data_IF_722859339010
#
_entry.id   IF_722859339010
#
_cell.length_a   1.000
_cell.length_b   1.000
_cell.length_c   1.000
_cell.angle_alpha   90.00
_cell.angle_beta   90.00
_cell.angle_gamma   90.00
#
_symmetry.space_group_name_H-M   'P 1'
#
loop_
_entity.id
_entity.type
_entity.pdbx_description
1 polymer ?
#
# COMPACT_ATOMS: atom_id res chain seq x y z
N UNK A 1 6.35 -12.26 -6.63
CA UNK A 1 5.92 -11.32 -5.68
C UNK A 1 4.86 -11.68 -4.12
N UNK A 2 4.94 -11.59 -2.72
CA UNK A 2 5.14 -11.60 -1.49
C UNK A 2 2.92 -11.83 -1.19
N UNK A 3 2.51 -10.71 -2.18
CA UNK A 3 0.80 -11.13 -1.67
C UNK A 3 0.56 -11.65 -2.92
N UNK A 4 0.96 -12.35 -4.09
CA UNK A 4 0.58 -13.19 -5.31
C UNK A 4 0.85 -14.47 -4.69
N UNK A 5 1.97 -14.93 -3.53
CA UNK A 5 1.62 -15.80 -3.33
C UNK A 5 0.79 -16.39 -2.17
N UNK A 6 0.00 -15.49 -1.77
CA UNK A 6 -0.80 -15.68 -0.91
C UNK A 6 -2.51 -15.56 -1.61
N UNK A 7 -2.68 -15.26 -2.79
CA UNK A 7 -3.79 -15.24 -3.05
C UNK A 7 -4.47 -13.84 -3.43
N UNK A 8 -4.06 -12.60 -2.61
CA UNK A 8 -4.00 -11.61 -2.01
C UNK A 8 -4.49 -10.69 -3.41
N UNK A 9 -5.69 -10.73 -3.93
CA UNK A 9 -5.76 -9.35 -4.95
C UNK A 9 -5.33 -7.85 -4.59
N UNK A 10 -4.82 -7.36 -5.29
CA UNK A 10 -4.48 -5.55 -4.93
C UNK A 10 -4.59 -5.03 -6.29
N UNK A 11 -4.61 -3.55 -6.90
CA UNK A 11 -4.47 -2.79 -7.38
C UNK A 11 -2.93 -2.09 -7.55
N UNK A 12 -2.26 -2.67 -8.42
CA UNK A 12 -0.92 -1.90 -8.54
C UNK A 12 -1.04 -0.31 -8.98
N UNK A 13 -1.10 0.57 -8.07
CA UNK A 13 -0.57 1.67 -8.47
C UNK A 13 0.51 2.36 -8.73
N UNK A 14 0.93 3.06 -9.80
CA UNK A 14 2.84 3.70 -10.04
C UNK A 14 2.41 5.01 -9.43
N UNK A 15 3.32 5.35 -8.37
CA UNK A 15 3.30 6.57 -7.88
C UNK A 15 4.24 7.31 -8.61
N UNK A 16 5.15 7.26 -9.72
CA UNK A 16 5.79 7.76 -10.45
C UNK A 16 5.07 8.37 -11.93
N UNK A 17 4.03 7.82 -12.43
CA UNK A 17 2.84 8.16 -13.23
C UNK A 17 2.36 9.00 -12.97
N UNK A 18 1.46 8.60 -11.61
CA UNK A 18 0.80 9.31 -11.22
C UNK A 18 0.90 10.51 -9.72
N UNK A 19 0.67 11.56 -10.18
CA UNK A 19 1.18 12.55 -9.31
C UNK A 19 -0.22 12.60 -7.86
N UNK A 20 -1.20 12.63 -8.25
CA UNK A 20 -1.87 12.48 -7.28
C UNK A 20 -1.90 10.77 -6.56
N UNK A 21 -1.39 9.65 -6.57
CA UNK A 21 -1.19 8.92 -5.81
C UNK A 21 0.03 9.19 -5.34
N UNK A 22 1.33 9.93 -5.41
CA UNK A 22 2.28 10.45 -5.11
C UNK A 22 2.13 11.62 -3.97
N UNK A 23 0.79 12.16 -4.15
CA UNK A 23 0.77 12.90 -3.33
C UNK A 23 0.38 12.08 -2.16
N UNK A 24 -0.79 11.27 -1.94
CA UNK A 24 -1.40 10.26 -1.16
C UNK A 24 -0.73 9.53 -0.63
N UNK A 25 0.55 8.99 -1.21
CA UNK A 25 1.59 8.17 -0.81
C UNK A 25 2.78 9.34 0.72
N UNK A 26 2.58 10.62 0.10
CA UNK A 26 3.27 11.75 1.26
C UNK A 26 2.21 11.63 2.46
N UNK A 27 1.09 12.24 1.71
CA UNK A 27 0.35 12.29 2.55
C UNK A 27 -0.11 11.64 4.17
N UNK A 28 0.22 10.08 3.74
CA UNK A 28 -0.04 9.11 4.80
C UNK A 28 1.23 8.56 5.48
N UNK A 29 2.36 9.23 4.82
CA UNK A 29 3.61 8.92 5.39
C UNK A 29 4.61 10.34 6.19
N UNK A 30 3.64 11.60 6.57
CA UNK A 30 4.36 12.21 7.10
C UNK A 30 5.00 13.53 5.73
N UNK A 31 4.59 13.69 4.94
CA UNK A 31 5.24 14.10 3.63
C UNK A 31 6.25 13.48 3.04
N UNK A 32 7.01 11.70 3.19
CA UNK A 32 7.67 11.08 2.51
C UNK A 32 7.12 10.31 1.92
N UNK A 33 7.31 10.06 0.42
CA UNK A 33 6.81 8.83 -0.65
C UNK A 33 8.01 7.73 -0.75
N UNK A 34 7.42 6.80 0.39
CA UNK A 34 8.03 5.68 1.25
C UNK A 34 6.82 4.58 0.21
N UNK A 35 7.44 3.91 -0.55
CA UNK A 35 6.98 2.78 -1.25
C UNK A 35 7.82 1.07 -0.79
N UNK A 36 7.31 0.35 -0.98
CA UNK A 36 5.89 -0.19 -0.91
C UNK A 36 4.74 0.46 -0.04
N UNK A 37 3.70 0.93 -0.10
CA UNK A 37 2.49 1.67 0.84
C UNK A 37 1.16 1.24 0.17
N UNK A 38 0.64 0.20 1.15
CA UNK A 38 -0.77 0.01 0.86
C UNK A 38 -1.88 0.32 1.66
N UNK A 39 -2.78 0.54 0.69
CA UNK A 39 -4.33 1.17 1.33
C UNK A 39 -5.31 0.15 1.23
N UNK A 40 -5.77 -0.24 2.47
CA UNK A 40 -6.74 -1.10 2.62
C UNK A 40 -8.26 -0.26 2.09
N UNK A 41 -9.87 -1.03 2.25
CA UNK A 41 -10.73 -0.33 1.77
C UNK A 41 -11.16 0.17 3.12
N UNK A 42 -10.79 -0.50 3.80
CA UNK A 42 -11.40 0.53 5.61
C UNK A 42 -10.76 2.20 5.50
N UNK A 43 -10.30 2.71 4.86
CA UNK A 43 -9.43 3.40 4.22
C UNK A 43 -7.94 3.66 5.11
N UNK A 44 -7.44 2.68 6.19
CA UNK A 44 -6.45 2.45 6.92
C UNK A 44 -4.88 1.88 5.68
N UNK A 45 -3.91 2.53 6.13
CA UNK A 45 -3.14 2.90 5.11
C UNK A 45 -1.39 1.46 6.20
N UNK A 46 -1.01 1.17 5.39
CA UNK A 46 0.34 0.36 6.13
C UNK A 46 1.80 0.98 5.07
N UNK A 47 2.44 1.42 6.00
CA UNK A 47 3.93 1.88 5.05
C UNK A 47 5.14 0.97 5.16
N UNK A 48 5.21 0.15 4.15
CA UNK A 48 6.38 -1.04 4.16
C UNK A 48 6.18 -2.21 5.03
N UNK A 49 4.71 -2.83 5.01
CA UNK A 49 4.07 -3.86 5.59
C UNK A 49 4.55 -5.10 5.21
N UNK A 50 4.95 -6.00 6.48
CA UNK A 50 4.86 -7.39 5.73
C UNK A 50 3.50 -8.00 5.33
N UNK A 51 3.86 -8.90 4.57
CA UNK A 51 2.72 -9.99 4.37
C UNK A 51 1.40 -10.26 5.11
N UNK A 52 2.41 -10.82 6.44
CA UNK A 52 1.45 -11.19 7.86
C UNK A 52 0.32 -9.84 8.01
N UNK A 53 1.24 -8.72 8.62
CA UNK A 53 -0.06 -7.68 8.74
C UNK A 53 -0.89 -7.30 7.65
N UNK A 54 -0.59 -7.57 6.30
CA UNK A 54 -1.44 -7.25 5.20
C UNK A 54 -2.64 -8.36 5.31
N UNK A 55 -2.12 -9.64 5.26
CA UNK A 55 -3.11 -10.84 5.96
C UNK A 55 -3.95 -10.11 7.04
N UNK A 56 -2.95 -10.22 8.32
CA UNK A 56 -4.13 -9.83 9.65
C UNK A 56 -5.03 -8.68 9.13
N UNK A 57 -4.99 -7.60 8.26
CA UNK A 57 -6.30 -6.65 8.04
C UNK A 57 -7.30 -6.88 6.97
N UNK A 58 -6.50 -8.18 6.26
CA UNK A 58 -7.65 -8.58 5.65
C UNK A 58 -8.92 -9.63 6.12
N UNK A 59 -8.24 -10.05 7.21
CA UNK A 59 -8.83 -10.96 7.66
C UNK A 59 -7.75 -12.12 7.89
#
# INVERSE_FOLDING_TARGET
MALKAEGISWDEVDIEGDPAAAEFVGSVNGGNHVVPTVKFADGSTLTNPSIKQVKAKLG
#
